data_IF_731699758575
#
_entry.id   IF_731699758575
#
_cell.length_a   1.000
_cell.length_b   1.000
_cell.length_c   1.000
_cell.angle_alpha   90.00
_cell.angle_beta   90.00
_cell.angle_gamma   90.00
#
_symmetry.space_group_name_H-M   'P 1'
#
loop_
_entity.id
_entity.type
_entity.pdbx_description
1 polymer ?
#
# COMPACT_ATOMS: atom_id res chain seq x y z
N UNK A 1 -13.09 -3.44 -14.22
CA UNK A 1 -13.04 -3.79 -12.75
C UNK A 1 -13.66 -2.33 -12.11
N UNK A 2 -14.31 -2.10 -11.26
CA UNK A 2 -15.00 -1.20 -11.09
C UNK A 2 -14.49 -0.93 -9.32
N UNK A 3 -13.98 0.76 -9.34
CA UNK A 3 -13.61 0.72 -8.10
C UNK A 3 -14.75 1.63 -7.47
N UNK A 4 -15.64 0.65 -6.18
CA UNK A 4 -16.91 1.17 -5.37
C UNK A 4 -16.08 1.79 -4.29
N UNK A 5 -15.24 2.08 -3.40
CA UNK A 5 -15.18 2.55 -2.46
C UNK A 5 -13.56 3.31 -2.05
N UNK A 6 -13.39 4.43 -2.10
CA UNK A 6 -12.09 4.99 -1.86
C UNK A 6 -11.56 5.08 -0.58
N UNK A 7 -10.09 4.50 -0.69
CA UNK A 7 -9.13 4.69 0.68
C UNK A 7 -8.36 5.62 0.92
N UNK A 8 -7.94 6.55 -0.02
CA UNK A 8 -7.00 7.50 -0.49
C UNK A 8 -6.92 7.52 -2.08
N UNK A 9 -6.35 8.42 -2.44
CA UNK A 9 -6.12 9.04 -4.21
C UNK A 9 -5.58 8.02 -4.83
N UNK A 10 -4.73 7.06 -4.71
CA UNK A 10 -3.42 5.58 -5.26
C UNK A 10 -4.38 4.35 -4.44
N UNK A 11 -5.02 4.35 -3.53
CA UNK A 11 -5.91 3.04 -2.97
C UNK A 11 -7.09 3.02 -3.20
N UNK A 12 -8.41 2.34 -3.37
CA UNK A 12 -9.50 1.63 -3.48
C UNK A 12 -10.13 0.44 -3.60
N UNK A 13 -10.74 0.13 -3.08
CA UNK A 13 -11.66 -1.25 -3.07
C UNK A 13 -12.51 -1.30 -4.48
N UNK A 14 -12.44 -2.44 -5.10
CA UNK A 14 -12.78 -2.25 -6.31
C UNK A 14 -13.55 -4.24 -6.44
N UNK A 15 -14.47 -3.78 -7.34
CA UNK A 15 -14.94 -5.39 -7.71
C UNK A 15 -14.51 -5.63 -9.05
N UNK A 16 -13.89 -7.25 -9.24
CA UNK A 16 -13.44 -7.52 -10.62
C UNK A 16 -14.64 -7.96 -11.26
N UNK A 17 -14.63 -8.36 -12.56
CA UNK A 17 -15.55 -8.87 -13.25
C UNK A 17 -16.39 -10.01 -13.21
N UNK A 18 -15.96 -10.63 -11.77
CA UNK A 18 -16.92 -11.65 -11.25
C UNK A 18 -17.75 -11.39 -10.04
N UNK A 19 -17.32 -10.36 -10.06
CA UNK A 19 -17.78 -9.32 -8.58
C UNK A 19 -17.02 -9.72 -6.77
N UNK A 20 -15.87 -10.61 -7.23
CA UNK A 20 -14.79 -10.46 -5.64
C UNK A 20 -14.58 -8.73 -5.33
N UNK A 21 -14.40 -8.75 -4.22
CA UNK A 21 -13.93 -8.00 -3.57
C UNK A 21 -12.43 -8.03 -3.59
N UNK A 22 -11.43 -6.50 -4.55
CA UNK A 22 -10.23 -6.50 -3.95
C UNK A 22 -9.71 -4.94 -3.64
N UNK A 23 -8.47 -5.15 -3.15
CA UNK A 23 -7.92 -3.79 -2.71
C UNK A 23 -6.89 -3.38 -4.19
N UNK A 24 -7.50 -2.60 -4.82
CA UNK A 24 -6.38 -1.63 -5.97
C UNK A 24 -5.45 -0.48 -5.03
N UNK A 25 -4.35 -0.93 -5.27
CA UNK A 25 -3.19 0.45 -5.01
C UNK A 25 -2.69 0.58 -6.80
N UNK A 26 -2.64 1.92 -7.49
CA UNK A 26 -2.81 2.82 -8.00
C UNK A 26 -2.43 3.85 -8.70
N UNK A 27 -1.67 4.54 -9.14
CA UNK A 27 -1.15 5.86 -9.14
C UNK A 27 -3.09 7.12 -9.32
N UNK A 28 -3.28 7.49 -8.97
CA UNK A 28 -4.70 7.60 -8.97
C UNK A 28 -6.15 7.34 -8.56
N UNK A 29 -5.56 5.98 -8.72
CA UNK A 29 -6.86 4.95 -8.83
C UNK A 29 -8.22 5.43 -8.07
N UNK A 30 -7.64 6.01 -6.66
CA UNK A 30 -9.12 6.57 -5.75
C UNK A 30 -9.19 8.18 -5.74
N UNK A 31 -8.68 8.72 -6.84
CA UNK A 31 -9.12 9.85 -7.18
C UNK A 31 -10.32 10.73 -7.29
N UNK A 32 -11.14 9.46 -8.78
CA UNK A 32 -12.48 9.82 -9.36
C UNK A 32 -13.22 9.84 -7.96
N UNK A 33 -14.41 10.18 -8.46
CA UNK A 33 -15.40 10.30 -7.69
C UNK A 33 -16.00 8.52 -8.27
N UNK A 34 -16.56 8.02 -6.65
CA UNK A 34 -16.54 6.69 -6.67
C UNK A 34 -18.32 6.30 -6.74
N UNK A 35 -19.10 5.38 -7.17
CA UNK A 35 -18.25 4.35 -8.07
C UNK A 35 -18.03 4.47 -9.71
N UNK A 36 -16.76 4.29 -10.13
CA UNK A 36 -16.53 4.06 -11.59
C UNK A 36 -15.78 3.07 -11.92
N UNK A 37 -15.85 2.80 -13.69
CA UNK A 37 -15.16 2.02 -14.20
C UNK A 37 -13.86 2.36 -14.26
N UNK A 38 -12.79 0.89 -14.11
CA UNK A 38 -11.72 1.39 -14.59
C UNK A 38 -11.50 0.97 -15.38
N UNK A 39 -10.94 2.07 -16.74
CA UNK A 39 -11.10 1.78 -18.13
C UNK A 39 -9.53 1.28 -18.44
N UNK A 40 -8.52 1.49 -17.49
CA UNK A 40 -7.11 1.48 -18.14
C UNK A 40 -6.93 1.20 -16.90
N UNK A 41 -6.64 -0.70 -16.92
CA UNK A 41 -5.59 -1.66 -15.83
C UNK A 41 -4.35 -0.75 -16.08
N UNK A 42 -3.40 -0.74 -16.78
CA UNK A 42 -2.16 0.11 -16.37
C UNK A 42 -1.70 0.88 -15.52
N UNK A 43 -2.52 1.71 -14.84
CA UNK A 43 -2.83 2.67 -13.71
C UNK A 43 -2.73 1.32 -12.44
N UNK A 44 -3.22 0.01 -12.43
CA UNK A 44 -2.83 -0.40 -11.29
C UNK A 44 -1.38 -1.49 -11.39
N UNK A 45 -0.93 -1.18 -10.00
CA UNK A 45 0.15 -1.70 -9.77
C UNK A 45 0.21 -2.73 -8.81
N UNK A 46 -0.45 -3.07 -8.20
CA UNK A 46 -0.65 -4.27 -7.42
C UNK A 46 -2.36 -4.57 -6.75
N UNK A 47 -2.81 -6.15 -6.74
CA UNK A 47 -4.09 -5.42 -6.13
C UNK A 47 -4.00 -7.29 -5.40
N UNK A 48 -4.92 -6.82 -4.27
CA UNK A 48 -5.08 -7.64 -2.96
C UNK A 48 -6.26 -8.54 -2.79
N UNK A 49 -7.02 -9.47 -2.52
CA UNK A 49 -7.76 -10.14 -3.02
C UNK A 49 -8.03 -10.50 -1.24
N UNK A 50 -9.40 -10.55 -0.39
CA UNK A 50 -9.37 -11.09 0.91
C UNK A 50 -8.84 -10.33 1.85
N UNK A 51 -8.60 -8.93 1.81
CA UNK A 51 -8.22 -8.64 2.54
C UNK A 51 -9.03 -8.40 3.65
N UNK A 52 -8.58 -8.47 4.98
CA UNK A 52 -9.75 -8.76 6.31
C UNK A 52 -9.65 -6.66 6.53
N UNK A 53 -10.79 -6.92 7.73
CA UNK A 53 -11.20 -5.22 8.41
C UNK A 53 -10.40 -4.88 8.91
N UNK A 54 -9.39 -5.62 9.28
CA UNK A 54 -7.96 -5.00 10.26
C UNK A 54 -6.91 -4.46 9.09
N UNK A 55 -6.20 -4.76 8.41
CA UNK A 55 -6.26 -4.28 7.14
C UNK A 55 -6.59 -3.08 6.29
N UNK A 56 -7.82 -3.14 6.48
CA UNK A 56 -8.40 -2.75 5.57
C UNK A 56 -8.23 -1.02 6.56
N UNK A 57 -8.65 -1.01 7.89
CA UNK A 57 -8.56 0.07 8.68
C UNK A 57 -6.99 0.67 8.87
N UNK A 58 -6.05 -0.35 8.99
CA UNK A 58 -4.49 0.34 9.10
C UNK A 58 -4.46 0.87 7.46
N UNK A 59 -4.90 0.74 6.39
CA UNK A 59 -4.65 1.49 5.25
C UNK A 59 -5.01 2.67 5.61
N UNK A 60 -6.44 2.81 6.08
CA UNK A 60 -6.84 4.07 6.21
C UNK A 60 -5.86 5.33 7.44
N UNK A 61 -5.57 4.56 8.60
CA UNK A 61 -4.81 5.53 8.77
C UNK A 61 -3.51 5.76 8.33
N UNK A 62 -2.87 4.78 7.68
CA UNK A 62 -1.50 5.07 6.89
C UNK A 62 -1.59 6.37 5.93
N UNK A 63 -1.00 6.84 6.32
CA UNK A 63 -0.81 8.65 5.24
C UNK A 63 -0.55 7.75 4.06
N UNK A 64 -1.13 8.75 3.05
CA UNK A 64 -1.23 8.47 1.16
C UNK A 64 0.29 8.13 1.03
N UNK A 65 1.03 9.37 1.48
CA UNK A 65 2.60 9.03 0.66
C UNK A 65 3.41 7.89 1.35
N UNK A 66 2.85 7.27 2.82
CA UNK A 66 3.83 6.40 3.03
C UNK A 66 3.38 5.26 2.04
N UNK A 67 2.01 4.83 2.12
CA UNK A 67 1.53 3.72 1.18
C UNK A 67 2.21 3.62 -0.51
N UNK A 68 2.07 5.36 -1.18
CA UNK A 68 3.21 4.89 -2.47
C UNK A 68 4.03 4.60 -2.13
N UNK A 69 4.89 5.48 -1.39
CA UNK A 69 6.50 4.78 -1.34
C UNK A 69 6.54 3.37 -0.62
N UNK A 70 5.85 3.10 -0.39
CA UNK A 70 5.85 1.50 0.33
C UNK A 70 5.58 0.73 -1.18
N UNK A 71 4.58 1.08 -1.81
CA UNK A 71 4.19 0.30 -3.22
C UNK A 71 5.48 0.44 -3.96
N UNK A 72 5.71 1.68 -3.83
CA UNK A 72 6.91 1.66 -5.31
C UNK A 72 8.08 1.01 -4.69
N UNK A 73 8.65 0.79 -3.25
CA UNK A 73 9.71 0.22 -2.69
C UNK A 73 9.54 -1.12 -3.23
N UNK A 74 8.51 -1.67 -2.69
CA UNK A 74 8.34 -3.16 -3.22
C UNK A 74 8.18 -3.44 -4.79
N UNK A 75 7.63 -2.92 -5.16
CA UNK A 75 7.66 -3.19 -6.83
C UNK A 75 9.23 -3.01 -6.90
N UNK A 76 9.85 -2.11 -6.80
CA UNK A 76 11.67 -1.89 -7.01
C UNK A 76 12.46 -3.34 -6.33
N UNK A 77 11.98 -3.77 -5.18
CA UNK A 77 12.27 -4.96 -4.74
C UNK A 77 11.66 -6.32 -5.48
N UNK A 78 10.48 -5.91 -5.90
CA UNK A 78 10.36 -7.44 -6.94
C UNK A 78 10.80 -7.18 -8.04
N UNK A 79 11.69 -6.08 -9.04
CA UNK A 79 12.10 -6.35 -9.75
C UNK A 79 13.58 -6.62 -9.58
N UNK A 80 14.52 -6.16 -8.65
CA UNK A 80 15.78 -6.54 -8.48
C UNK A 80 15.91 -8.43 -7.90
N UNK A 81 14.73 -8.34 -7.17
CA UNK A 81 14.90 -9.88 -6.48
C UNK A 81 14.45 -10.95 -7.74
N UNK A 82 13.50 -10.64 -9.04
CA UNK A 82 13.40 -11.20 -10.25
C UNK A 82 11.49 -12.27 -9.44
N UNK A 83 11.14 -11.54 -8.70
CA UNK A 83 9.88 -11.90 -8.21
C UNK A 83 9.42 -12.76 -6.94
N UNK A 84 11.20 -12.81 -6.41
CA UNK A 84 10.86 -13.65 -5.26
C UNK A 84 10.85 -12.89 -3.68
N UNK A 85 9.82 -11.61 -3.94
CA UNK A 85 9.27 -10.87 -2.91
C UNK A 85 7.49 -10.74 -3.29
N UNK A 86 7.06 -11.22 -1.96
CA UNK A 86 5.36 -11.43 -2.26
C UNK A 86 4.86 -10.14 -1.83
N UNK A 87 3.83 -10.05 -2.54
CA UNK A 87 3.80 -8.07 -3.02
C UNK A 87 2.62 -7.82 -1.50
N UNK A 88 2.22 -8.81 -0.83
CA UNK A 88 1.80 -8.46 0.43
C UNK A 88 2.64 -7.83 1.42
N UNK A 89 4.23 -8.17 1.41
CA UNK A 89 5.00 -7.35 2.24
C UNK A 89 4.85 -6.18 2.39
N UNK A 90 3.99 -5.27 1.32
CA UNK A 90 3.67 -3.77 1.30
C UNK A 90 3.03 -3.58 2.48
N UNK A 91 2.08 -4.59 2.73
CA UNK A 91 1.02 -4.01 3.89
C UNK A 91 2.03 -3.63 5.33
N UNK A 92 3.05 -4.59 5.54
CA UNK A 92 4.06 -4.86 6.70
C UNK A 92 5.23 -3.42 6.49
N UNK A 93 5.37 -3.17 5.46
CA UNK A 93 6.32 -2.18 4.84
C UNK A 93 5.61 -0.55 5.29
N UNK A 94 4.61 -0.72 4.80
CA UNK A 94 3.93 0.67 5.24
C UNK A 94 3.97 0.76 6.50
N UNK A 95 2.88 0.06 7.14
CA UNK A 95 3.01 0.19 8.93
C UNK A 95 4.35 0.47 9.12
N UNK A 96 5.43 -0.18 9.13
CA UNK A 96 6.92 -0.25 9.84
C UNK A 96 7.62 1.50 9.18
N UNK A 97 7.25 1.99 7.68
CA UNK A 97 7.06 3.29 7.56
C UNK A 97 7.02 3.70 8.55
N UNK A 98 5.56 3.80 8.26
CA UNK A 98 4.96 5.11 9.55
C UNK A 98 5.42 5.34 10.41
N UNK A 99 5.09 3.88 11.35
CA UNK A 99 5.69 4.01 12.70
C UNK A 99 6.97 4.38 12.73
N UNK A 100 8.10 4.05 11.74
CA UNK A 100 9.45 4.87 11.99
C UNK A 100 9.42 6.23 11.58
N UNK A 101 8.40 6.79 11.13
CA UNK A 101 8.27 8.58 11.07
C UNK A 101 7.97 9.01 12.16
N UNK A 102 6.76 8.19 13.03
CA UNK A 102 6.24 8.86 13.85
C UNK A 102 7.25 8.37 15.20
N UNK A 103 7.54 7.71 15.13
CA UNK A 103 8.87 7.26 16.09
C UNK A 103 9.87 8.56 16.10
N UNK A 104 10.74 8.94 14.96
CA UNK A 104 11.13 9.98 14.25
C UNK A 104 10.64 11.25 15.21
N UNK A 105 9.92 11.40 14.84
CA UNK A 105 9.17 12.95 15.34
C UNK A 105 9.12 12.91 16.81
N UNK A 106 8.83 11.46 17.87
CA UNK A 106 8.46 11.51 19.16
C UNK A 106 9.69 11.45 19.80
N UNK A 107 11.16 11.01 19.48
CA UNK A 107 11.96 10.00 19.81
C UNK A 107 13.43 10.58 19.09
N UNK A 108 13.67 11.87 18.42
CA UNK A 108 14.53 12.60 17.57
C UNK A 108 16.05 11.83 17.88
N UNK A 109 16.53 11.88 19.46
CA UNK A 109 17.34 11.66 19.68
C UNK A 109 17.60 9.87 20.02
N UNK A 110 16.68 8.90 20.21
CA UNK A 110 16.53 7.83 20.34
C UNK A 110 17.49 6.64 19.33
N UNK A 111 18.84 6.19 19.87
CA UNK A 111 19.49 5.71 18.95
C UNK A 111 19.52 4.60 19.13
N UNK A 112 19.57 3.59 18.12
CA UNK A 112 18.91 1.89 17.57
C UNK A 112 19.96 1.18 18.47
N UNK A 113 19.73 0.65 19.20
CA UNK A 113 20.78 -0.56 19.66
C UNK A 113 21.57 -1.48 18.97
N UNK A 114 21.07 -1.20 17.58
CA UNK A 114 21.97 -2.51 16.65
C UNK A 114 22.41 -2.16 16.14
N UNK A 115 22.36 -0.34 15.64
CA UNK A 115 23.05 0.19 14.86
C UNK A 115 24.23 0.19 14.23
N UNK A 116 24.85 -0.70 14.96
CA UNK A 116 26.21 -1.20 14.22
C UNK A 116 26.20 -2.34 13.85
N UNK A 117 25.29 -3.53 13.59
CA UNK A 117 25.21 -4.50 13.72
C UNK A 117 24.36 -5.16 12.03
N UNK A 118 23.98 -3.87 11.51
CA UNK A 118 23.24 -3.95 10.78
C UNK A 118 23.36 -2.82 9.25
N UNK A 119 24.51 -3.57 8.51
CA UNK A 119 25.24 -3.02 7.69
C UNK A 119 24.50 -3.75 5.89
#
# INVERSE_FOLDING_TARGET
MRAVKKINNNVAVCLDANGNELVAFGKGVGFPKMPYEITDLSKIAMTFYRVDAQTYQMLSEIPEEVLEVSAQAVLEAQRRLQGNLSPNIVFSLADHINFALERQKHYKDMKLPLDYDVK
#
